data_IF_738856930247
#
_entry.id   IF_738856930247
#
_cell.length_a   1.000
_cell.length_b   1.000
_cell.length_c   1.000
_cell.angle_alpha   90.00
_cell.angle_beta   90.00
_cell.angle_gamma   90.00
#
_symmetry.space_group_name_H-M   'P 1'
#
loop_
_entity.id
_entity.type
_entity.pdbx_description
1 polymer ?
#
# COMPACT_ATOMS: atom_id res chain seq x y z
N UNK A 1 -11.87 -36.32 -9.92
CA UNK A 1 -11.28 -35.37 -9.04
C UNK A 1 -12.12 -34.55 -8.21
N UNK A 2 -11.11 -34.88 -7.15
CA UNK A 2 -12.43 -34.36 -6.36
C UNK A 2 -11.56 -32.82 -5.94
N UNK A 3 -12.41 -32.05 -6.32
CA UNK A 3 -12.79 -30.82 -6.08
C UNK A 3 -13.06 -31.00 -4.49
N UNK A 4 -11.71 -30.46 -3.95
CA UNK A 4 -11.92 -30.04 -2.65
C UNK A 4 -12.95 -28.88 -2.48
N UNK A 5 -13.59 -28.59 -1.67
CA UNK A 5 -14.75 -27.76 -1.36
C UNK A 5 -13.93 -26.00 -0.91
N UNK A 6 -14.12 -25.19 -1.67
CA UNK A 6 -13.60 -24.23 -1.45
C UNK A 6 -14.20 -23.02 -0.34
N UNK A 7 -12.99 -22.36 0.03
CA UNK A 7 -13.84 -21.59 1.43
C UNK A 7 -14.15 -20.08 0.68
N UNK A 8 -15.29 -19.48 1.21
CA UNK A 8 -15.36 -18.10 0.71
C UNK A 8 -14.12 -16.81 -0.37
N UNK A 9 -12.98 -17.04 1.21
CA UNK A 9 -12.09 -16.20 0.42
C UNK A 9 -11.56 -16.44 -0.82
N UNK A 10 -11.50 -17.83 -1.19
CA UNK A 10 -11.30 -18.19 -2.36
C UNK A 10 -11.83 -18.16 -3.49
N UNK A 11 -13.28 -18.06 -3.33
CA UNK A 11 -14.24 -17.49 -4.60
C UNK A 11 -14.25 -16.07 -4.63
N UNK A 12 -13.93 -15.54 -3.34
CA UNK A 12 -13.59 -14.14 -3.90
C UNK A 12 -12.51 -13.45 -4.41
N UNK A 13 -11.36 -14.40 -4.06
CA UNK A 13 -10.37 -13.73 -4.55
C UNK A 13 -10.73 -14.47 -6.27
N UNK A 14 -10.98 -15.33 -6.48
CA UNK A 14 -11.17 -15.49 -8.40
C UNK A 14 -12.06 -14.82 -8.89
N UNK A 15 -13.20 -14.18 -8.50
CA UNK A 15 -13.21 -12.88 -9.19
C UNK A 15 -12.69 -11.98 -8.96
N UNK A 16 -12.14 -11.83 -8.08
CA UNK A 16 -11.20 -10.50 -8.59
C UNK A 16 -10.08 -10.73 -9.14
N UNK A 17 -9.93 -12.07 -9.40
CA UNK A 17 -8.53 -12.78 -10.70
C UNK A 17 -9.08 -12.49 -11.97
N UNK A 18 -10.85 -12.69 -12.60
CA UNK A 18 -11.45 -12.49 -13.49
C UNK A 18 -12.57 -11.73 -13.11
N UNK A 19 -12.07 -10.45 -13.03
CA UNK A 19 -13.20 -9.22 -12.85
C UNK A 19 -14.24 -9.10 -14.19
N UNK A 20 -13.81 -9.23 -15.08
CA UNK A 20 -14.63 -9.09 -16.99
C UNK A 20 -15.76 -10.12 -16.95
N UNK A 21 -15.47 -11.45 -16.18
CA UNK A 21 -16.33 -12.72 -16.56
C UNK A 21 -17.22 -12.46 -15.26
N UNK A 22 -16.80 -12.34 -13.88
CA UNK A 22 -17.39 -12.58 -12.92
C UNK A 22 -18.09 -11.59 -12.08
N UNK A 23 -18.13 -10.38 -12.30
CA UNK A 23 -18.72 -9.02 -12.51
C UNK A 23 -19.15 -8.35 -13.38
N UNK A 24 -20.19 -7.87 -13.67
CA UNK A 24 -20.62 -7.19 -14.87
C UNK A 24 -20.14 -5.99 -15.36
N UNK A 25 -19.96 -5.69 -16.40
CA UNK A 25 -19.15 -4.59 -16.86
C UNK A 25 -19.67 -3.00 -16.32
N UNK A 26 -20.96 -3.04 -15.75
CA UNK A 26 -21.91 -1.85 -15.42
C UNK A 26 -21.73 -1.46 -14.04
N UNK A 27 -21.12 -2.60 -13.47
CA UNK A 27 -20.74 -2.63 -11.60
C UNK A 27 -19.84 -1.75 -11.03
N UNK A 28 -18.56 -1.84 -12.38
CA UNK A 28 -17.23 -1.73 -12.34
C UNK A 28 -17.29 -0.37 -13.18
N UNK A 29 -18.21 0.33 -13.91
CA UNK A 29 -17.99 1.22 -14.41
C UNK A 29 -18.89 2.19 -13.26
N UNK A 30 -19.86 1.98 -13.05
CA UNK A 30 -20.29 2.81 -11.76
C UNK A 30 -19.94 3.43 -10.36
N UNK A 31 -19.15 1.95 -10.25
CA UNK A 31 -17.57 2.10 -9.31
C UNK A 31 -16.51 3.23 -8.96
N UNK A 32 -16.32 3.14 -10.60
CA UNK A 32 -15.36 4.14 -11.31
C UNK A 32 -16.04 5.52 -10.84
N UNK A 33 -17.25 5.51 -11.76
CA UNK A 33 -17.56 6.82 -11.64
C UNK A 33 -17.78 7.42 -10.49
N UNK A 34 -18.45 6.65 -9.33
CA UNK A 34 -18.45 7.29 -8.12
C UNK A 34 -17.03 7.39 -7.24
N UNK A 35 -15.82 6.90 -7.53
CA UNK A 35 -14.71 6.63 -7.06
C UNK A 35 -13.80 8.25 -7.35
N UNK A 36 -14.26 8.69 -8.83
CA UNK A 36 -13.46 9.85 -9.22
C UNK A 36 -14.23 11.17 -8.81
N UNK A 37 -15.61 11.27 -8.39
CA UNK A 37 -16.18 12.21 -7.59
C UNK A 37 -15.90 12.29 -5.90
N UNK A 38 -15.57 11.27 -5.23
CA UNK A 38 -15.13 11.47 -4.02
C UNK A 38 -13.84 11.87 -4.05
N UNK A 39 -13.58 12.71 -2.68
CA UNK A 39 -12.11 13.26 -2.39
C UNK A 39 -11.46 12.00 -2.77
N UNK A 40 -9.63 13.03 -2.95
CA UNK A 40 -8.59 11.82 -2.88
C UNK A 40 -8.31 10.60 -1.62
N UNK A 41 -8.74 11.29 -0.37
CA UNK A 41 -8.58 9.81 0.55
C UNK A 41 -10.13 10.22 1.44
N UNK A 42 -10.82 9.02 1.41
CA UNK A 42 -12.16 8.69 1.94
C UNK A 42 -12.13 7.61 2.30
N UNK A 43 -12.58 7.84 3.65
CA UNK A 43 -12.87 6.78 4.71
C UNK A 43 -13.85 5.72 4.18
N UNK A 44 -13.94 4.92 4.14
CA UNK A 44 -14.81 3.55 3.97
C UNK A 44 -15.22 2.36 5.38
N UNK A 45 -15.89 2.33 5.29
CA UNK A 45 -16.94 1.49 6.53
C UNK A 45 -16.71 0.10 6.30
N UNK A 46 -16.76 -0.25 5.17
CA UNK A 46 -15.85 -2.10 4.91
C UNK A 46 -15.09 -1.61 3.67
N UNK A 47 -14.16 -3.21 3.67
CA UNK A 47 -13.55 -3.32 2.75
C UNK A 47 -14.25 -3.60 1.20
N UNK A 48 -13.67 -2.96 0.25
CA UNK A 48 -13.92 -3.24 -1.37
C UNK A 48 -13.61 -4.89 -1.61
N UNK A 49 -12.80 -5.25 -1.27
CA UNK A 49 -12.19 -6.91 -0.99
C UNK A 49 -11.84 -7.18 -0.14
N UNK A 50 -12.61 -7.85 0.42
CA UNK A 50 -12.19 -8.41 1.63
C UNK A 50 -11.28 -9.59 1.91
N UNK A 51 -10.97 -10.45 0.72
CA UNK A 51 -10.08 -11.42 0.72
C UNK A 51 -9.05 -10.82 0.86
N UNK A 52 -8.62 -9.64 0.15
CA UNK A 52 -7.08 -8.76 0.56
C UNK A 52 -6.70 -7.95 1.60
N UNK A 53 -7.93 -7.51 1.83
CA UNK A 53 -7.86 -7.06 3.12
C UNK A 53 -7.39 -7.73 4.71
N UNK A 54 -8.11 -8.53 4.78
CA UNK A 54 -7.61 -9.83 5.51
C UNK A 54 -6.32 -10.65 5.83
N UNK A 55 -6.05 -10.72 4.44
CA UNK A 55 -4.67 -10.89 3.95
C UNK A 55 -3.80 -10.17 4.22
N UNK A 56 -3.90 -8.65 4.58
CA UNK A 56 -3.25 -7.66 4.57
C UNK A 56 -3.11 -7.34 6.13
N UNK A 57 -4.01 -8.35 6.82
CA UNK A 57 -4.32 -7.95 8.46
C UNK A 57 -5.43 -7.36 9.22
N UNK A 58 -6.43 -6.48 7.91
CA UNK A 58 -7.60 -6.27 8.53
C UNK A 58 -8.30 -7.00 9.49
N UNK A 59 -8.80 -6.58 10.59
CA UNK A 59 -9.59 -6.84 11.45
C UNK A 59 -10.82 -5.61 11.40
N UNK A 60 -12.33 -6.45 11.54
CA UNK A 60 -13.84 -5.47 11.45
C UNK A 60 -13.51 -5.47 13.39
N UNK A 61 -12.40 -4.17 13.87
CA UNK A 61 -12.86 -3.73 15.03
C UNK A 61 -12.46 -2.24 15.63
N UNK A 62 -13.02 -2.25 16.37
CA UNK A 62 -12.77 -0.26 16.89
C UNK A 62 -11.24 -0.43 16.78
N UNK A 63 -10.96 1.02 16.43
CA UNK A 63 -9.97 1.61 16.53
C UNK A 63 -9.20 0.90 15.12
N UNK A 64 -9.43 -0.02 13.74
CA UNK A 64 -9.06 -0.16 12.79
C UNK A 64 -9.88 0.48 11.41
N UNK A 65 -9.01 1.76 10.82
CA UNK A 65 -10.26 2.09 9.57
C UNK A 65 -9.21 2.07 8.61
N UNK A 66 -10.29 2.33 7.58
CA UNK A 66 -10.00 2.11 5.76
C UNK A 66 -10.05 3.08 5.57
N UNK A 67 -9.09 3.53 4.37
CA UNK A 67 -8.91 4.79 3.55
C UNK A 67 -9.10 4.52 2.84
N UNK A 68 -9.65 4.66 1.21
CA UNK A 68 -9.69 4.81 0.04
C UNK A 68 -8.76 5.98 -0.69
N UNK A 69 -7.75 5.50 -1.45
CA UNK A 69 -7.06 6.99 -2.13
C UNK A 69 -6.80 6.55 -3.49
N UNK A 70 -7.03 7.69 -4.42
CA UNK A 70 -6.69 7.63 -5.38
C UNK A 70 -4.63 8.21 -5.86
N UNK A 71 -4.57 7.18 -6.37
CA UNK A 71 -3.33 7.60 -7.11
C UNK A 71 -3.00 7.68 -8.63
N UNK A 72 -2.28 8.60 -9.21
CA UNK A 72 -2.24 8.91 -10.82
C UNK A 72 -1.49 7.93 -11.36
N UNK A 73 -1.92 7.49 -12.07
CA UNK A 73 -1.13 6.60 -13.04
C UNK A 73 0.02 7.12 -14.01
N UNK A 74 0.97 6.54 -14.42
CA UNK A 74 2.63 7.01 -15.18
C UNK A 74 3.57 6.62 -14.32
N UNK A 75 4.51 7.27 -15.06
CA UNK A 75 6.01 7.97 -14.20
C UNK A 75 6.25 8.87 -13.61
N UNK A 76 7.35 9.24 -13.15
CA UNK A 76 7.74 10.38 -12.48
C UNK A 76 7.46 11.30 -13.84
N UNK A 77 6.93 12.75 -13.40
CA UNK A 77 7.69 13.69 -14.07
C UNK A 77 8.88 14.60 -13.77
N UNK A 78 9.62 14.74 -14.66
CA UNK A 78 11.36 15.10 -14.87
C UNK A 78 11.03 16.47 -15.28
N UNK A 79 11.63 17.11 -14.61
CA UNK A 79 11.79 18.18 -14.98
C UNK A 79 12.46 18.74 -16.44
N UNK A 80 12.38 20.21 -16.58
CA UNK A 80 13.14 20.71 -17.41
C UNK A 80 14.73 20.89 -17.12
N UNK A 81 15.18 19.94 -18.05
CA UNK A 81 16.56 20.79 -18.32
C UNK A 81 16.82 22.34 -18.19
N UNK A 82 17.80 23.16 -16.87
CA UNK A 82 17.87 24.32 -16.67
C UNK A 82 19.30 24.69 -17.41
N UNK A 83 19.42 25.37 -18.16
CA UNK A 83 20.98 25.77 -18.59
C UNK A 83 21.96 25.98 -16.95
N UNK A 84 23.29 25.91 -17.51
CA UNK A 84 24.04 25.89 -16.08
C UNK A 84 24.40 24.26 -15.42
N UNK A 85 23.48 23.65 -15.88
CA UNK A 85 23.63 22.36 -15.08
C UNK A 85 24.83 21.24 -15.53
N UNK A 86 25.83 21.24 -14.97
CA UNK A 86 27.01 20.17 -15.07
C UNK A 86 27.02 19.01 -15.87
N UNK A 87 27.83 18.50 -16.88
CA UNK A 87 26.85 17.67 -17.95
C UNK A 87 26.39 15.75 -16.87
N UNK A 88 27.37 16.01 -16.17
CA UNK A 88 27.27 14.46 -15.20
C UNK A 88 25.75 14.78 -14.69
N UNK A 89 24.88 15.98 -14.22
CA UNK A 89 23.76 16.07 -13.92
C UNK A 89 22.52 16.93 -15.12
N UNK A 90 23.21 16.94 -16.12
CA UNK A 90 21.99 17.27 -16.84
C UNK A 90 21.06 16.41 -17.32
N UNK A 91 21.21 15.23 -17.51
CA UNK A 91 20.28 13.64 -18.22
C UNK A 91 19.58 13.73 -17.07
N UNK A 92 18.37 13.00 -17.76
CA UNK A 92 17.21 12.89 -17.27
C UNK A 92 16.75 11.38 -17.31
N UNK A 93 17.34 11.13 -18.12
CA UNK A 93 16.45 9.53 -18.84
C UNK A 93 16.94 8.79 -17.86
N UNK A 94 17.95 8.32 -17.08
CA UNK A 94 18.40 7.44 -15.99
C UNK A 94 17.47 8.02 -14.45
N UNK A 95 16.87 8.89 -14.54
CA UNK A 95 15.89 9.55 -13.30
C UNK A 95 14.45 8.58 -13.19
N UNK A 96 14.64 7.53 -12.08
CA UNK A 96 13.41 6.90 -12.07
C UNK A 96 12.71 7.10 -10.67
N UNK A 97 11.86 6.95 -10.83
CA UNK A 97 10.71 6.81 -9.39
C UNK A 97 11.23 5.51 -8.73
N UNK A 98 11.29 5.76 -7.04
CA UNK A 98 12.08 5.18 -6.33
C UNK A 98 10.90 4.03 -5.58
N UNK A 99 9.58 4.92 -5.80
CA UNK A 99 8.63 4.38 -5.08
C UNK A 99 7.46 4.07 -6.26
N UNK A 100 6.83 2.57 -5.55
CA UNK A 100 5.33 2.27 -6.34
C UNK A 100 4.53 3.04 -5.90
N UNK A 101 3.14 3.08 -6.44
CA UNK A 101 2.22 3.83 -6.85
C UNK A 101 1.72 3.36 -5.21
N UNK A 102 1.59 2.14 -5.03
CA UNK A 102 1.16 1.94 -3.46
C UNK A 102 1.53 2.45 -2.30
N UNK A 103 2.94 2.72 -2.59
CA UNK A 103 3.26 3.07 -1.37
C UNK A 103 3.25 4.66 -1.36
N UNK A 104 3.33 4.86 -2.15
CA UNK A 104 2.49 6.96 -2.38
C UNK A 104 1.30 6.86 -1.78
N UNK A 105 0.53 5.86 -2.34
CA UNK A 105 -0.39 5.77 -1.45
C UNK A 105 -0.79 6.03 0.22
N UNK A 106 -0.04 4.66 0.48
CA UNK A 106 0.13 4.71 1.79
C UNK A 106 0.99 5.80 2.62
N UNK A 107 1.39 6.11 1.95
CA UNK A 107 2.68 7.88 2.51
C UNK A 107 1.58 8.96 2.61
N UNK A 108 0.73 9.27 1.97
CA UNK A 108 -0.40 10.44 1.45
C UNK A 108 -0.99 10.31 2.33
N UNK A 109 -2.12 8.60 2.34
CA UNK A 109 -3.03 8.80 3.45
C UNK A 109 -2.29 9.00 4.98
N UNK A 110 -0.75 8.34 5.42
CA UNK A 110 -0.31 8.79 6.70
C UNK A 110 -0.07 9.94 7.43
N UNK A 111 0.10 10.99 5.70
CA UNK A 111 0.19 12.53 6.15
C UNK A 111 -1.01 12.67 6.25
N UNK A 112 -2.04 12.61 5.38
CA UNK A 112 -3.24 13.06 6.27
C UNK A 112 -4.04 12.73 7.43
N UNK A 113 -3.70 11.94 8.09
CA UNK A 113 -4.09 11.33 8.97
C UNK A 113 -2.47 10.60 10.69
N UNK A 114 -2.63 11.88 10.87
CA UNK A 114 -1.18 11.99 11.82
C UNK A 114 -0.92 10.98 12.92
N UNK A 115 -2.54 10.94 13.49
CA UNK A 115 -2.86 10.01 14.70
C UNK A 115 -2.87 8.67 14.46
N UNK A 116 -2.86 8.32 12.94
CA UNK A 116 -2.99 6.65 12.73
C UNK A 116 -1.88 6.28 11.96
N UNK A 117 -1.56 4.94 11.74
CA UNK A 117 -0.64 4.37 11.41
C UNK A 117 -0.78 3.44 10.69
N UNK A 118 -0.12 3.04 9.09
CA UNK A 118 -0.54 2.30 8.20
C UNK A 118 -0.35 1.17 9.07
N UNK A 119 -1.10 0.04 8.83
CA UNK A 119 -0.40 -1.31 8.72
C UNK A 119 0.03 -2.20 7.14
N UNK A 120 -0.77 -1.72 6.21
CA UNK A 120 -0.35 -2.23 5.00
C UNK A 120 -1.57 -1.58 4.04
N UNK A 121 -1.57 -1.79 2.41
CA UNK A 121 -2.45 -1.49 1.84
C UNK A 121 -2.91 -2.76 0.70
N UNK A 122 -3.46 -2.37 -0.07
CA UNK A 122 -4.11 -3.15 -1.15
C UNK A 122 -4.64 -2.89 -2.43
N UNK A 123 -4.71 -2.94 -3.83
CA UNK A 123 -4.67 -2.59 -4.84
C UNK A 123 -6.66 -2.60 -4.89
N UNK A 124 -7.91 -2.02 -5.38
CA UNK A 124 -8.88 -2.03 -5.49
C UNK A 124 -9.62 -1.99 -6.68
N UNK A 125 -8.32 -1.22 -7.71
CA UNK A 125 -9.30 -0.85 -9.01
C UNK A 125 -8.12 -0.13 -9.79
N UNK A 126 -8.41 0.41 -11.11
CA UNK A 126 -7.72 1.24 -11.68
C UNK A 126 -8.33 2.06 -13.28
N UNK A 127 -8.48 3.24 -13.21
CA UNK A 127 -9.05 3.89 -14.70
C UNK A 127 -8.23 3.73 -15.44
N UNK A 128 -8.47 4.76 -16.57
CA UNK A 128 -7.03 5.24 -17.84
C UNK A 128 -6.36 6.20 -16.59
N UNK A 129 -6.59 7.22 -15.79
CA UNK A 129 -6.11 7.91 -15.47
C UNK A 129 -5.45 8.04 -13.53
N UNK A 130 -6.04 7.02 -12.42
CA UNK A 130 -5.99 6.92 -11.63
C UNK A 130 -5.54 5.10 -11.25
N UNK A 131 -4.80 4.65 -9.87
CA UNK A 131 -5.23 3.55 -9.49
C UNK A 131 -5.84 4.08 -7.96
N UNK A 132 -6.21 2.79 -7.59
CA UNK A 132 -6.98 3.17 -6.66
C UNK A 132 -6.90 2.23 -5.15
N UNK A 133 -6.61 2.48 -4.73
CA UNK A 133 -5.83 1.55 -3.19
C UNK A 133 -6.67 1.87 -1.93
N UNK A 134 -6.78 0.55 -1.44
CA UNK A 134 -7.56 1.01 -0.14
C UNK A 134 -6.40 0.63 1.28
N UNK A 135 -6.27 1.43 2.00
CA UNK A 135 -5.06 1.26 2.82
C UNK A 135 -5.78 1.53 4.30
N UNK A 136 -5.64 0.26 5.31
CA UNK A 136 -6.08 -0.28 6.36
C UNK A 136 -4.89 0.53 7.08
N UNK A 137 -5.35 1.08 8.31
CA UNK A 137 -4.85 2.05 9.41
C UNK A 137 -5.14 1.55 10.78
N UNK A 138 -4.64 1.79 11.39
CA UNK A 138 -4.83 1.63 13.32
C UNK A 138 -4.62 2.58 13.75
N UNK A 139 -5.29 3.34 14.74
CA UNK A 139 -5.42 4.12 16.10
C UNK A 139 -4.45 3.21 16.81
N UNK A 140 -3.22 3.90 17.15
CA UNK A 140 -2.12 3.29 18.06
C UNK A 140 -2.43 3.37 19.71
N UNK A 141 -3.48 4.60 19.75
CA UNK A 141 -4.33 4.83 20.92
C UNK A 141 -4.65 3.97 21.72
N UNK A 142 -5.77 3.59 21.02
CA UNK A 142 -6.90 3.28 21.02
C UNK A 142 -6.95 1.76 21.81
N UNK A 143 -7.90 1.47 22.89
CA UNK A 143 -7.79 0.44 24.14
C UNK A 143 -7.92 -0.77 23.76
N UNK A 144 -9.10 -0.85 22.39
CA UNK A 144 -9.26 -2.75 21.27
C UNK A 144 -7.88 -2.62 20.93
N UNK A 145 -7.14 -1.80 20.55
CA UNK A 145 -5.66 -1.90 19.63
C UNK A 145 -4.76 -2.50 20.29
N UNK A 146 -4.46 -1.87 21.66
CA UNK A 146 -3.41 -1.80 22.66
C UNK A 146 -3.48 -3.29 23.08
N UNK A 147 -4.18 -3.49 23.57
CA UNK A 147 -4.73 -5.25 24.45
C UNK A 147 -5.08 -5.82 23.19
N UNK A 148 -4.91 -5.88 22.03
CA UNK A 148 -4.75 -7.09 21.20
C UNK A 148 -3.72 -7.70 21.32
N UNK A 149 -3.51 -8.90 20.74
CA UNK A 149 -2.30 -9.68 21.38
C UNK A 149 -1.68 -9.80 19.69
N UNK A 150 -2.33 -9.30 18.24
CA UNK A 150 -1.95 -9.30 16.93
C UNK A 150 -1.26 -7.80 17.04
N UNK A 151 -2.30 -6.57 16.99
CA UNK A 151 -2.11 -5.58 17.17
C UNK A 151 -1.32 -4.16 18.20
N UNK A 152 -1.34 -5.10 19.24
CA UNK A 152 -0.73 -4.12 20.30
C UNK A 152 0.49 -3.98 19.85
N UNK A 153 1.24 -4.50 19.20
CA UNK A 153 2.80 -4.61 18.92
C UNK A 153 2.71 -2.98 18.20
N UNK A 154 1.51 -2.67 17.46
CA UNK A 154 2.26 -1.31 16.61
C UNK A 154 1.42 -0.11 17.76
N UNK A 155 1.05 -0.81 18.67
CA UNK A 155 0.66 0.55 19.83
C UNK A 155 1.71 1.45 20.60
N UNK A 156 1.56 2.66 20.70
CA UNK A 156 2.35 3.69 21.39
C UNK A 156 2.78 3.57 22.91
N UNK A 157 1.59 3.16 23.61
CA UNK A 157 1.31 2.96 24.92
C UNK A 157 2.42 2.53 25.50
N UNK A 158 3.35 1.34 25.07
CA UNK A 158 4.11 0.22 25.54
C UNK A 158 5.78 1.26 25.47
N UNK A 159 5.56 2.69 25.10
CA UNK A 159 7.24 3.33 24.56
C UNK A 159 7.44 3.13 23.53
N UNK A 160 6.98 2.13 22.79
CA UNK A 160 8.01 1.15 21.57
C UNK A 160 7.48 1.73 20.62
N UNK A 161 8.04 3.01 20.21
CA UNK A 161 8.23 3.82 18.67
C UNK A 161 8.55 3.25 17.38
N UNK A 162 9.16 2.08 17.28
CA UNK A 162 9.33 1.00 16.58
C UNK A 162 8.50 0.94 14.85
N UNK A 163 7.42 1.02 15.02
CA UNK A 163 6.33 1.14 14.40
C UNK A 163 5.63 2.52 13.46
N UNK A 164 6.34 3.73 14.10
CA UNK A 164 6.08 5.16 13.93
C UNK A 164 6.55 5.62 12.78
N UNK A 165 5.38 6.28 12.04
CA UNK A 165 6.04 6.29 10.45
C UNK A 165 6.21 5.55 9.59
N UNK A 166 6.07 3.65 10.09
CA UNK A 166 6.44 2.49 9.33
C UNK A 166 6.08 2.97 7.30
N UNK A 167 5.38 3.51 7.24
CA UNK A 167 5.20 3.94 5.22
C UNK A 167 6.28 4.78 5.14
N UNK A 168 6.58 5.43 5.54
CA UNK A 168 7.57 6.42 5.49
C UNK A 168 9.18 5.57 5.20
N UNK A 169 9.21 4.78 6.16
CA UNK A 169 10.49 4.00 6.20
C UNK A 169 10.31 2.46 5.91
N UNK A 170 9.46 2.56 5.01
CA UNK A 170 9.22 1.07 4.19
C UNK A 170 9.10 -0.24 4.93
N UNK A 171 8.31 -0.28 5.81
CA UNK A 171 8.24 -1.06 6.66
C UNK A 171 6.70 -2.07 6.58
N UNK A 172 6.19 -1.36 5.94
CA UNK A 172 4.46 -1.98 4.80
C UNK A 172 4.90 -3.05 4.02
N UNK A 173 3.93 -3.85 3.54
CA UNK A 173 4.42 -5.23 2.60
C UNK A 173 4.29 -4.39 1.21
N UNK A 174 3.98 -3.22 0.93
CA UNK A 174 4.16 -2.50 -0.99
C UNK A 174 5.72 -2.02 -0.21
N UNK A 175 6.10 -1.44 1.22
CA UNK A 175 7.82 -0.96 0.91
C UNK A 175 8.61 -1.87 1.06
N UNK A 176 8.25 -2.82 1.56
CA UNK A 176 9.24 -4.56 1.77
C UNK A 176 9.33 -4.39 0.79
N UNK A 177 8.76 -4.96 -0.70
CA UNK A 177 8.39 -4.44 -2.15
C UNK A 177 9.67 -3.77 -2.44
N UNK A 178 9.36 -2.34 -2.30
CA UNK A 178 10.36 -1.98 -3.25
C UNK A 178 11.08 -1.84 -2.64
N UNK A 179 11.94 -2.18 -1.65
CA UNK A 179 13.46 -2.65 -0.85
C UNK A 179 13.67 -3.57 -1.55
N UNK A 180 12.86 -4.85 -2.40
CA UNK A 180 13.39 -6.04 -2.33
C UNK A 180 13.42 -7.30 -1.17
N UNK A 181 12.69 -6.96 -0.06
CA UNK A 181 12.81 -7.74 0.88
C UNK A 181 11.93 -8.73 0.59
N UNK A 182 11.05 -9.18 -0.47
CA UNK A 182 10.95 -10.29 -0.58
C UNK A 182 11.15 -11.55 -1.17
N UNK A 183 12.44 -10.92 -1.81
CA UNK A 183 13.44 -12.35 -2.37
C UNK A 183 14.35 -12.39 -0.95
N UNK A 184 14.81 -13.83 -0.59
CA UNK A 184 15.89 -14.15 -0.20
C UNK A 184 16.60 -15.15 -1.50
N UNK A 185 18.11 -14.63 -0.90
CA UNK A 185 19.35 -15.55 -1.70
C UNK A 185 19.81 -14.93 -2.72
N UNK A 186 20.31 -15.22 -3.75
CA UNK A 186 21.29 -14.83 -4.64
C UNK A 186 20.89 -13.74 -5.47
N UNK A 187 22.02 -12.29 -5.22
CA UNK A 187 21.68 -11.58 -5.55
C UNK A 187 20.72 -10.59 -4.66
N UNK A 188 20.13 -10.89 -3.76
CA UNK A 188 19.37 -9.70 -2.48
C UNK A 188 20.71 -9.89 -1.25
N UNK A 189 21.57 -10.74 -1.03
CA UNK A 189 22.44 -10.37 0.04
C UNK A 189 22.26 -9.33 0.59
N UNK A 190 22.97 -8.22 -0.25
CA UNK A 190 23.01 -6.94 0.53
C UNK A 190 21.77 -5.73 0.05
N UNK A 191 21.04 -6.52 0.25
CA UNK A 191 19.82 -5.39 0.97
C UNK A 191 19.20 -5.56 2.00
N UNK A 192 19.90 -6.66 3.01
CA UNK A 192 19.65 -7.18 4.34
C UNK A 192 20.63 -6.97 5.17
N UNK A 193 20.37 -6.44 5.81
CA UNK A 193 18.92 -6.14 6.94
C UNK A 193 18.42 -4.61 5.91
N UNK A 194 19.07 -3.87 5.56
CA UNK A 194 19.29 -2.61 4.63
C UNK A 194 20.21 -2.28 3.67
N UNK A 195 19.60 -2.01 2.29
CA UNK A 195 20.64 -0.94 1.79
C UNK A 195 21.76 -0.39 2.15
N UNK A 196 21.33 0.17 3.53
CA UNK A 196 22.05 1.27 4.20
C UNK A 196 22.79 0.88 4.84
N UNK A 197 22.51 -0.02 5.48
CA UNK A 197 23.73 -0.55 6.18
C UNK A 197 24.68 -1.70 5.48
N UNK A 198 24.58 -1.97 4.03
CA UNK A 198 25.73 -2.53 3.04
C UNK A 198 26.05 -1.36 2.65
N UNK A 199 25.72 0.26 3.14
CA UNK A 199 27.05 1.00 1.89
C UNK A 199 26.32 1.45 0.95
N UNK A 200 24.99 1.34 0.53
CA UNK A 200 24.43 1.40 -0.82
C UNK A 200 24.89 0.84 -1.47
N UNK A 201 25.67 -0.55 -1.39
CA UNK A 201 26.42 -1.16 -2.19
C UNK A 201 25.59 -2.45 -3.12
N UNK A 202 23.87 -2.32 -3.01
CA UNK A 202 23.12 -3.16 -3.48
C UNK A 202 22.79 -3.29 -4.74
N UNK A 203 23.69 -2.39 -5.83
CA UNK A 203 23.31 -2.84 -7.04
C UNK A 203 24.35 -3.80 -7.55
#
# INVERSE_FOLDING_TARGET
MNSMAQGLYQHVRETWRRPKDALPHMYRQQRMAQWRREPVNCRIERPTRLDAARRMGYKAKQGVVLIRTRVRRGGLRKGKIHMKRKPSKAGISKITMAKNTQRIAEERVNRHFPNLEVLNSYWVGQDGKHKYYEVIMIDTHHPAIVNDKQLGVFSRANGKNAHRGRAYRGKTSAGKRGRGLHKKGKGAEKLRPSLRANLNRGK
#
